data_IF_713769213478
#
_entry.id   IF_713769213478
#
_cell.length_a   1.000
_cell.length_b   1.000
_cell.length_c   1.000
_cell.angle_alpha   90.00
_cell.angle_beta   90.00
_cell.angle_gamma   90.00
#
_symmetry.space_group_name_H-M   'P 1'
#
loop_
_entity.id
_entity.type
_entity.pdbx_description
1 polymer ?
#
# COMPACT_ATOMS: atom_id res chain seq x y z
N UNK A 1 -12.81 -16.74 -15.14
CA UNK A 1 -13.40 -15.41 -15.20
C UNK A 1 -13.46 -14.57 -13.86
N UNK A 2 -13.80 -15.80 -13.13
CA UNK A 2 -14.32 -14.91 -11.80
C UNK A 2 -12.99 -13.50 -10.77
N UNK A 3 -11.80 -13.74 -11.60
CA UNK A 3 -10.98 -13.12 -10.06
C UNK A 3 -10.54 -11.81 -10.79
N UNK A 4 -10.78 -11.40 -12.03
CA UNK A 4 -10.52 -10.31 -12.61
C UNK A 4 -11.49 -8.85 -12.57
N UNK A 5 -12.27 -9.34 -11.72
CA UNK A 5 -13.29 -8.16 -11.04
C UNK A 5 -12.61 -8.16 -9.54
N UNK A 6 -12.13 -8.96 -8.86
CA UNK A 6 -11.69 -9.23 -7.19
C UNK A 6 -10.34 -8.20 -7.09
N UNK A 7 -11.33 -6.97 -6.52
CA UNK A 7 -10.37 -5.95 -5.50
C UNK A 7 -9.54 -6.89 -4.55
N UNK A 8 -8.50 -7.13 -4.39
CA UNK A 8 -7.98 -7.66 -3.45
C UNK A 8 -7.75 -6.45 -2.16
N UNK A 9 -8.59 -6.65 -0.65
CA UNK A 9 -8.45 -5.79 0.10
C UNK A 9 -7.35 -5.04 0.50
N UNK A 10 -7.37 -3.81 1.09
CA UNK A 10 -5.98 -3.12 1.39
C UNK A 10 -5.11 -3.92 2.21
N UNK A 11 -5.42 -4.88 2.90
CA UNK A 11 -4.58 -5.55 3.84
C UNK A 11 -3.52 -6.52 2.97
N UNK A 12 -3.82 -7.02 1.80
CA UNK A 12 -3.46 -7.82 1.35
C UNK A 12 -2.13 -7.57 0.17
N UNK A 13 -2.40 -5.90 -0.21
CA UNK A 13 -1.34 -5.19 -0.94
C UNK A 13 -0.62 -4.57 -0.15
N UNK A 14 -0.72 -4.27 1.53
CA UNK A 14 0.10 -3.74 2.43
C UNK A 14 -0.15 -4.87 3.26
N UNK A 15 0.46 -5.63 3.30
CA UNK A 15 1.02 -6.51 4.32
C UNK A 15 1.89 -6.12 5.73
N UNK A 16 2.37 -6.57 6.53
CA UNK A 16 3.31 -6.07 7.76
C UNK A 16 4.41 -6.19 7.51
N UNK A 17 4.51 -7.58 6.67
CA UNK A 17 6.53 -8.09 6.22
C UNK A 17 6.39 -7.40 4.69
N UNK A 18 7.19 -7.95 3.93
CA UNK A 18 7.14 -7.42 2.67
C UNK A 18 7.46 -8.86 1.45
N UNK A 19 6.30 -9.49 1.96
CA UNK A 19 5.71 -10.73 1.48
C UNK A 19 4.32 -10.71 1.03
N UNK A 20 4.24 -11.47 -0.22
CA UNK A 20 3.12 -11.22 -0.51
C UNK A 20 2.91 -12.79 -1.15
N UNK A 21 1.70 -13.09 -1.73
CA UNK A 21 0.80 -14.44 -2.39
C UNK A 21 0.38 -13.80 -3.24
N UNK A 22 1.15 -14.22 -4.37
CA UNK A 22 0.64 -14.20 -5.53
C UNK A 22 -0.41 -15.44 -6.36
N UNK A 23 -1.92 -15.65 -6.93
CA UNK A 23 -2.31 -16.57 -7.12
C UNK A 23 -2.67 -16.68 -8.53
N UNK A 24 -2.51 -17.77 -9.05
CA UNK A 24 -3.79 -18.07 -10.07
C UNK A 24 -4.75 -18.65 -10.02
N UNK A 25 -5.67 -19.19 -11.01
CA UNK A 25 -6.90 -20.20 -10.79
C UNK A 25 -6.17 -21.46 -10.05
N UNK A 26 -4.96 -21.72 -9.90
CA UNK A 26 -4.67 -23.51 -9.76
C UNK A 26 -3.58 -23.21 -9.00
N UNK A 27 -2.82 -22.35 -8.53
CA UNK A 27 -1.68 -22.56 -7.33
C UNK A 27 -1.35 -21.29 -7.02
N UNK A 28 -0.77 -21.37 -6.00
CA UNK A 28 -0.57 -20.18 -4.92
C UNK A 28 1.05 -20.20 -5.17
N UNK A 29 1.59 -18.71 -5.37
CA UNK A 29 3.11 -18.45 -4.93
C UNK A 29 3.62 -17.15 -4.05
N UNK A 30 4.84 -17.34 -3.75
CA UNK A 30 5.40 -16.42 -2.88
C UNK A 30 5.99 -15.70 -3.29
N UNK A 31 5.99 -14.00 -3.21
CA UNK A 31 6.68 -12.98 -3.99
C UNK A 31 7.39 -12.16 -2.62
N UNK A 32 8.54 -12.05 -2.32
CA UNK A 32 8.93 -11.05 -1.43
C UNK A 32 10.04 -9.69 -1.83
N UNK A 33 10.45 -9.49 -0.60
CA UNK A 33 11.70 -8.85 -0.82
C UNK A 33 12.07 -8.50 0.85
N UNK A 34 13.41 -7.82 0.71
CA UNK A 34 14.04 -7.57 2.04
C UNK A 34 14.38 -6.46 2.10
N UNK A 35 13.38 -5.57 1.23
CA UNK A 35 13.44 -4.27 1.93
C UNK A 35 12.01 -3.62 2.61
N UNK A 36 12.23 -3.19 3.56
CA UNK A 36 10.91 -3.05 4.66
C UNK A 36 10.28 -1.76 4.28
N UNK A 37 10.71 -0.68 3.64
CA UNK A 37 10.27 -0.04 3.51
C UNK A 37 9.24 -0.34 2.12
N UNK A 38 9.11 -0.98 1.38
CA UNK A 38 8.03 -1.49 0.42
C UNK A 38 6.96 -1.58 1.19
N UNK A 39 6.75 -1.77 2.63
CA UNK A 39 5.28 -2.13 3.04
C UNK A 39 5.04 -0.93 3.66
N UNK A 40 3.91 -0.37 3.70
CA UNK A 40 3.85 0.65 4.92
C UNK A 40 3.21 -0.14 6.32
N UNK A 41 4.51 0.21 6.96
CA UNK A 41 4.14 -0.44 8.70
C UNK A 41 2.87 0.08 9.24
N UNK A 42 2.08 -0.32 9.99
CA UNK A 42 1.38 -0.17 11.51
C UNK A 42 2.15 1.69 11.88
N UNK A 43 1.91 2.78 11.26
CA UNK A 43 2.09 4.06 12.00
C UNK A 43 0.98 4.61 12.37
N UNK A 44 1.20 5.31 13.69
CA UNK A 44 0.41 6.41 14.17
C UNK A 44 -0.45 7.49 13.23
N UNK A 45 -0.03 7.88 11.81
CA UNK A 45 -0.42 8.45 10.88
C UNK A 45 -1.44 7.28 10.07
N UNK A 46 -1.35 6.00 10.06
CA UNK A 46 -2.32 5.08 9.48
C UNK A 46 -3.74 4.77 10.36
N UNK A 47 -3.13 4.72 11.33
CA UNK A 47 -4.63 4.22 12.45
C UNK A 47 -5.51 5.51 12.41
N UNK A 48 -4.58 6.88 12.31
CA UNK A 48 -5.63 7.90 11.99
C UNK A 48 -6.33 7.98 11.13
N UNK A 49 -5.49 7.40 9.49
CA UNK A 49 -6.35 7.44 9.00
C UNK A 49 -7.42 6.76 8.74
N UNK A 50 -7.60 5.24 9.56
CA UNK A 50 -8.80 4.45 9.91
C UNK A 50 -10.27 4.75 10.17
N UNK A 51 -9.15 5.71 11.45
CA UNK A 51 -10.44 5.87 12.15
C UNK A 51 -10.99 7.02 11.74
N UNK A 52 -10.34 8.31 11.09
CA UNK A 52 -10.76 9.08 10.30
C UNK A 52 -12.45 8.91 9.21
N UNK A 53 -11.63 7.48 8.57
CA UNK A 53 -12.91 6.64 7.78
C UNK A 53 -14.12 6.35 8.86
N UNK A 54 -13.99 6.07 9.55
CA UNK A 54 -15.16 5.76 10.33
C UNK A 54 -15.98 6.98 10.59
N UNK A 55 -15.37 7.92 10.58
CA UNK A 55 -16.64 9.47 10.75
C UNK A 55 -16.90 9.77 9.38
N UNK A 56 -16.36 9.27 8.69
CA UNK A 56 -16.79 10.14 6.67
C UNK A 56 -17.09 8.90 6.21
N UNK A 57 -18.58 7.90 6.42
CA UNK A 57 -19.35 7.07 5.94
C UNK A 57 -19.13 6.84 4.53
N UNK A 58 -19.68 8.39 3.53
CA UNK A 58 -19.75 8.49 2.56
C UNK A 58 -18.43 8.51 1.38
N UNK A 59 -17.17 8.30 2.35
CA UNK A 59 -15.87 8.05 2.08
C UNK A 59 -15.57 9.63 0.94
N UNK A 60 -15.50 10.62 1.43
CA UNK A 60 -15.28 11.87 0.60
C UNK A 60 -14.60 12.12 0.83
N UNK A 61 -13.48 11.83 1.92
CA UNK A 61 -11.84 12.22 2.20
C UNK A 61 -12.35 13.60 3.17
N UNK A 62 -13.88 13.84 3.78
CA UNK A 62 -13.59 14.99 4.94
C UNK A 62 -14.96 14.66 5.91
N UNK A 63 -14.55 15.10 7.14
CA UNK A 63 -15.68 14.90 7.65
C UNK A 63 -16.57 16.52 8.85
N UNK A 64 -17.28 17.13 8.90
CA UNK A 64 -17.96 17.96 9.62
C UNK A 64 -16.58 18.56 10.72
N UNK A 65 -16.39 19.79 10.58
CA UNK A 65 -15.51 20.18 11.57
C UNK A 65 -16.35 20.02 13.51
N UNK A 66 -17.69 19.52 12.83
CA UNK A 66 -18.17 19.48 14.43
C UNK A 66 -18.10 17.94 15.19
N UNK A 67 -17.18 16.93 14.00
CA UNK A 67 -16.91 15.89 14.54
C UNK A 67 -15.23 15.43 14.84
N UNK A 68 -14.67 17.19 14.69
CA UNK A 68 -13.27 16.92 15.25
C UNK A 68 -12.99 16.47 16.80
N UNK A 69 -13.67 16.88 17.14
CA UNK A 69 -13.47 16.55 18.95
C UNK A 69 -13.77 14.99 18.89
N UNK A 70 -14.58 14.10 18.29
CA UNK A 70 -14.86 12.79 18.84
C UNK A 70 -13.71 12.33 17.82
N UNK A 71 -13.34 12.60 17.10
CA UNK A 71 -11.92 11.79 16.27
C UNK A 71 -10.51 11.61 16.95
N UNK A 72 -10.63 13.16 17.25
CA UNK A 72 -9.11 13.09 18.69
C UNK A 72 -9.46 12.43 19.88
N UNK A 73 -10.57 12.51 20.20
CA UNK A 73 -11.02 11.32 21.03
C UNK A 73 -10.52 9.77 21.04
N UNK A 74 -10.94 9.58 19.94
CA UNK A 74 -11.03 8.30 19.24
C UNK A 74 -9.23 8.17 18.68
N UNK A 75 -9.06 8.61 19.22
CA UNK A 75 -7.28 8.87 18.17
C UNK A 75 -6.29 9.18 19.29
N UNK A 76 -7.25 9.10 20.92
CA UNK A 76 -6.53 9.50 21.82
C UNK A 76 -5.62 11.08 22.18
N UNK A 77 -6.04 11.71 20.80
CA UNK A 77 -5.47 12.69 21.66
C UNK A 77 -5.81 14.41 22.52
N UNK A 78 -5.37 14.88 22.13
CA UNK A 78 -6.33 15.67 23.60
C UNK A 78 -7.01 16.89 23.11
N UNK A 79 -8.06 16.23 23.68
CA UNK A 79 -9.34 17.12 23.08
C UNK A 79 -9.95 17.84 24.15
N UNK A 80 -9.64 18.86 24.74
CA UNK A 80 -10.01 19.64 25.70
C UNK A 80 -10.69 20.99 24.58
N UNK A 81 -12.03 21.16 25.14
CA UNK A 81 -12.92 21.84 24.42
C UNK A 81 -11.82 23.45 23.61
N UNK A 82 -11.19 23.99 24.30
CA UNK A 82 -10.35 24.91 23.66
C UNK A 82 -9.41 24.59 23.33
N UNK A 83 -8.81 23.59 23.01
CA UNK A 83 -7.70 23.35 22.35
C UNK A 83 -8.10 22.15 21.12
N UNK A 84 -9.40 21.79 21.18
CA UNK A 84 -10.31 21.43 19.85
C UNK A 84 -11.00 22.36 19.08
N UNK A 85 -11.01 23.84 19.87
CA UNK A 85 -11.65 25.20 19.02
C UNK A 85 -10.67 25.83 18.22
N UNK A 86 -9.22 25.78 18.88
CA UNK A 86 -7.84 26.29 18.39
C UNK A 86 -7.89 25.48 17.39
N UNK A 87 -7.92 24.01 17.32
CA UNK A 87 -7.73 23.09 16.24
C UNK A 87 -8.79 23.46 14.92
N UNK A 88 -9.67 23.18 15.51
CA UNK A 88 -11.09 23.78 14.09
C UNK A 88 -10.34 25.06 13.88
N UNK A 89 -10.22 26.19 14.07
CA UNK A 89 -9.79 26.99 13.53
C UNK A 89 -8.64 27.25 12.64
N UNK A 90 -7.76 26.76 13.25
CA UNK A 90 -6.16 26.24 12.24
C UNK A 90 -6.46 25.11 10.35
N UNK A 91 -7.39 23.92 11.41
CA UNK A 91 -7.57 23.29 10.01
C UNK A 91 -9.09 23.39 9.41
N UNK A 92 -9.89 24.65 9.44
CA UNK A 92 -11.10 25.13 9.01
C UNK A 92 -10.76 26.41 8.64
N UNK A 93 -10.02 26.56 8.48
CA UNK A 93 -9.42 28.28 8.32
C UNK A 93 -10.14 29.07 6.99
N UNK A 94 -10.81 28.16 6.27
CA UNK A 94 -11.92 28.67 5.79
C UNK A 94 -13.50 29.09 5.88
N UNK A 95 -13.97 28.58 7.20
CA UNK A 95 -15.10 28.53 7.96
C UNK A 95 -16.11 27.87 6.85
N UNK A 96 -15.76 26.78 5.92
CA UNK A 96 -16.26 26.29 5.44
C UNK A 96 -17.04 24.83 6.12
N UNK A 97 -17.21 24.80 7.23
CA UNK A 97 -17.32 23.49 8.14
C UNK A 97 -16.75 22.13 7.87
N UNK A 98 -16.05 22.30 7.04
CA UNK A 98 -15.30 20.43 7.08
C UNK A 98 -14.20 21.09 7.18
N UNK A 99 -13.15 19.63 7.61
CA UNK A 99 -11.69 19.34 7.81
C UNK A 99 -11.52 17.97 6.79
N UNK A 100 -10.31 17.96 5.91
CA UNK A 100 -10.15 17.40 5.30
C UNK A 100 -9.39 16.44 6.02
N UNK A 101 -9.17 14.89 5.41
CA UNK A 101 -8.35 14.14 5.87
C UNK A 101 -6.92 14.18 6.00
N UNK A 102 -6.32 15.02 4.57
CA UNK A 102 -5.04 15.13 4.58
C UNK A 102 -4.70 16.14 5.18
N UNK A 103 -5.25 17.45 5.64
CA UNK A 103 -5.06 18.49 6.53
C UNK A 103 -4.78 18.06 8.33
N UNK A 104 -6.03 16.92 8.38
CA UNK A 104 -6.21 16.57 9.52
C UNK A 104 -4.79 15.83 9.91
N UNK A 105 -4.09 14.90 8.98
CA UNK A 105 -2.87 13.78 8.90
C UNK A 105 -1.84 14.60 8.88
N UNK A 106 -2.00 15.71 8.48
CA UNK A 106 -0.53 16.82 7.89
C UNK A 106 -0.52 17.44 9.51
N UNK A 107 -1.76 17.65 10.15
CA UNK A 107 -1.50 18.73 11.45
C UNK A 107 -1.05 18.04 12.53
N UNK A 108 -1.39 16.50 12.67
CA UNK A 108 -1.32 16.18 13.92
C UNK A 108 -0.05 14.74 13.71
N UNK A 109 -0.30 14.82 12.35
CA UNK A 109 0.85 13.30 12.00
C UNK A 109 1.31 13.69 10.88
N UNK A 110 2.26 14.47 11.08
CA UNK A 110 3.59 14.88 10.39
C UNK A 110 4.04 13.78 9.98
N UNK A 111 3.99 12.74 9.16
CA UNK A 111 4.73 11.81 8.53
C UNK A 111 6.04 12.20 8.28
N UNK A 112 6.97 11.61 8.21
CA UNK A 112 8.19 12.08 7.51
C UNK A 112 7.93 10.91 6.35
N UNK A 113 8.61 11.86 5.25
CA UNK A 113 8.27 11.29 3.91
C UNK A 113 9.35 9.41 3.87
N UNK A 114 8.30 8.56 3.82
CA UNK A 114 8.44 7.27 3.67
C UNK A 114 9.53 7.01 2.25
N UNK A 115 10.68 7.46 2.00
CA UNK A 115 11.49 7.15 0.97
C UNK A 115 11.08 6.18 0.69
N UNK A 116 10.19 5.91 -0.84
CA UNK A 116 9.78 4.75 -1.43
C UNK A 116 11.05 4.54 -2.21
N UNK A 117 11.48 3.22 -2.49
CA UNK A 117 12.50 2.96 -2.81
C UNK A 117 12.38 3.13 -4.53
N UNK A 118 13.62 3.73 -4.86
CA UNK A 118 13.07 3.81 -6.71
C UNK A 118 13.53 2.46 -7.28
N UNK A 119 14.37 1.79 -6.65
CA UNK A 119 14.64 0.08 -7.25
C UNK A 119 15.00 -0.62 -5.71
N UNK A 120 14.40 -2.00 -6.17
CA UNK A 120 14.80 -2.85 -4.93
C UNK A 120 15.01 -4.67 -5.72
N UNK A 121 15.42 -5.37 -4.91
CA UNK A 121 15.42 -7.03 -5.22
C UNK A 121 14.35 -7.29 -4.58
N UNK A 122 13.67 -8.08 -5.92
CA UNK A 122 11.77 -9.16 -5.47
C UNK A 122 12.76 -10.68 -5.70
N UNK A 123 11.97 -11.21 -4.93
CA UNK A 123 12.14 -12.69 -4.81
C UNK A 123 10.68 -13.42 -5.58
N UNK A 124 10.78 -14.49 -6.23
CA UNK A 124 9.78 -14.87 -6.36
C UNK A 124 10.29 -16.69 -6.40
N UNK A 125 9.31 -17.26 -5.65
CA UNK A 125 8.89 -18.49 -4.97
C UNK A 125 7.57 -19.24 -5.07
N UNK A 126 8.27 -20.57 -5.90
CA UNK A 126 6.52 -21.14 -6.59
C UNK A 126 6.17 -22.18 -5.88
N UNK A 127 7.12 -22.40 -4.88
CA UNK A 127 6.40 -23.61 -3.92
C UNK A 127 5.99 -25.16 -4.24
N UNK A 128 6.51 -25.03 -5.67
CA UNK A 128 6.39 -26.54 -6.12
C UNK A 128 7.60 -27.25 -5.41
N UNK A 129 6.98 -28.35 -5.34
CA UNK A 129 8.29 -29.60 -5.06
C UNK A 129 9.37 -30.06 -5.95
N UNK A 130 8.71 -30.56 -6.96
CA UNK A 130 9.38 -30.32 -8.11
C UNK A 130 10.33 -29.22 -8.36
N UNK A 131 10.25 -28.11 -8.13
CA UNK A 131 11.68 -26.76 -8.31
C UNK A 131 12.17 -26.56 -6.90
N UNK A 132 12.23 -28.00 -5.98
CA UNK A 132 13.18 -27.45 -4.52
C UNK A 132 13.96 -28.58 -4.81
N UNK A 133 14.98 -28.21 -5.25
CA UNK A 133 15.91 -29.22 -5.55
C UNK A 133 16.92 -29.52 -4.28
N UNK A 134 16.94 -30.83 -3.92
CA UNK A 134 17.36 -31.56 -3.16
C UNK A 134 16.67 -31.29 -1.44
N UNK A 135 15.75 -30.70 -1.72
CA UNK A 135 14.76 -30.81 -0.67
C UNK A 135 15.04 -28.69 0.07
N UNK A 136 16.03 -27.95 -0.90
CA UNK A 136 15.94 -26.51 -0.49
C UNK A 136 14.62 -25.73 -1.07
N UNK A 137 14.58 -25.15 -0.24
CA UNK A 137 13.30 -23.90 -1.09
C UNK A 137 14.35 -23.25 -2.15
N UNK A 138 13.55 -23.14 -3.41
CA UNK A 138 14.33 -22.17 -4.56
C UNK A 138 13.07 -21.23 -4.93
N UNK A 139 14.43 -20.08 -5.18
CA UNK A 139 13.45 -18.72 -5.71
C UNK A 139 14.34 -18.21 -6.60
N UNK A 140 13.94 -17.24 -7.45
CA UNK A 140 14.40 -16.48 -8.73
C UNK A 140 14.60 -15.62 -8.44
N UNK A 141 15.47 -14.52 -8.38
CA UNK A 141 15.78 -12.94 -8.18
C UNK A 141 15.44 -11.75 -9.14
N UNK A 142 14.97 -11.21 -8.85
CA UNK A 142 14.20 -9.87 -9.90
C UNK A 142 14.87 -8.43 -9.45
N UNK A 143 15.20 -7.54 -10.24
CA UNK A 143 15.69 -5.95 -10.24
C UNK A 143 14.72 -5.67 -11.01
N UNK A 144 14.02 -4.73 -9.60
CA UNK A 144 12.74 -3.76 -10.09
C UNK A 144 12.81 -2.53 -10.14
N UNK A 145 12.39 -1.54 -10.66
CA UNK A 145 12.34 -0.60 -11.02
C UNK A 145 11.05 0.49 -11.22
N UNK A 146 10.79 1.59 -10.05
CA UNK A 146 9.70 2.52 -10.79
C UNK A 146 9.79 3.04 -11.29
N UNK A 147 9.49 3.42 -12.32
CA UNK A 147 9.30 4.37 -13.29
C UNK A 147 8.85 5.69 -12.79
N UNK A 148 9.27 7.05 -12.86
CA UNK A 148 8.43 8.29 -12.45
C UNK A 148 7.29 8.31 -13.21
N UNK A 149 7.42 8.11 -14.56
CA UNK A 149 6.41 8.65 -16.10
C UNK A 149 5.85 7.12 -16.22
N UNK A 150 4.38 7.01 -16.33
CA UNK A 150 4.19 5.46 -17.16
C UNK A 150 3.99 6.04 -18.79
N UNK A 151 5.22 5.96 -19.42
CA UNK A 151 5.48 5.67 -20.88
C UNK A 151 4.50 4.49 -21.78
N UNK A 152 3.46 5.66 -22.00
CA UNK A 152 2.51 4.64 -22.68
C UNK A 152 3.06 3.77 -23.94
N UNK A 153 3.96 4.08 -24.52
CA UNK A 153 4.55 3.75 -25.64
C UNK A 153 5.21 2.23 -25.53
N UNK A 154 5.81 1.48 -24.62
CA UNK A 154 5.84 0.22 -24.37
C UNK A 154 5.62 -1.08 -22.93
N UNK A 155 4.16 -1.30 -23.20
CA UNK A 155 4.45 -2.41 -22.27
C UNK A 155 4.23 -3.74 -23.46
N UNK A 156 5.61 -4.36 -23.68
CA UNK A 156 6.32 -5.23 -24.56
C UNK A 156 6.36 -6.50 -23.67
N UNK A 157 6.58 -6.35 -22.51
CA UNK A 157 5.94 -8.54 -21.69
C UNK A 157 4.41 -7.86 -20.85
N UNK A 158 3.70 -8.63 -21.02
CA UNK A 158 2.18 -8.80 -20.01
C UNK A 158 2.28 -10.16 -19.65
N UNK A 159 3.62 -10.70 -19.17
CA UNK A 159 3.17 -11.63 -18.38
C UNK A 159 2.48 -11.98 -16.86
N UNK A 160 1.74 -12.87 -16.93
CA UNK A 160 0.73 -12.87 -15.70
C UNK A 160 1.47 -12.42 -14.42
N UNK A 161 2.75 -12.56 -14.10
CA UNK A 161 3.35 -12.43 -12.77
C UNK A 161 3.19 -10.89 -13.28
N UNK A 162 3.83 -9.91 -13.85
CA UNK A 162 3.64 -8.56 -13.86
C UNK A 162 2.69 -7.99 -14.01
N UNK A 163 1.44 -8.53 -14.78
CA UNK A 163 0.02 -7.62 -14.56
C UNK A 163 -0.09 -7.93 -12.65
N UNK A 164 -0.02 -8.90 -12.01
CA UNK A 164 -0.11 -8.95 -10.82
C UNK A 164 0.76 -8.54 -10.01
N UNK A 165 1.77 -7.89 -10.02
CA UNK A 165 2.39 -7.06 -9.58
C UNK A 165 2.45 -5.40 -9.61
N UNK A 166 2.07 -5.16 -10.69
CA UNK A 166 1.36 -4.50 -11.35
C UNK A 166 0.36 -3.20 -10.90
N UNK A 167 -0.49 -4.15 -10.00
CA UNK A 167 -1.38 -4.14 -8.87
C UNK A 167 -1.63 -2.95 -7.94
N UNK A 168 0.00 -3.58 -7.17
CA UNK A 168 0.38 -2.75 -6.14
C UNK A 168 1.30 -1.80 -6.72
N UNK A 169 2.20 -1.83 -8.08
CA UNK A 169 3.31 -0.85 -8.40
C UNK A 169 3.44 -0.74 -9.78
N UNK A 170 1.96 0.29 -10.08
CA UNK A 170 1.75 0.34 -11.49
C UNK A 170 2.90 0.63 -12.89
N UNK A 171 3.77 1.49 -12.31
CA UNK A 171 5.32 1.64 -13.26
C UNK A 171 6.13 0.56 -12.71
N UNK A 172 5.61 -0.59 -12.13
CA UNK A 172 7.14 -1.27 -11.92
C UNK A 172 7.74 -2.09 -13.37
N UNK A 173 9.16 -1.85 -13.51
CA UNK A 173 9.88 -2.41 -14.31
C UNK A 173 10.82 -3.67 -13.80
N UNK A 174 10.62 -5.13 -14.64
CA UNK A 174 11.52 -6.11 -13.32
C UNK A 174 11.82 -6.66 -14.69
N UNK A 175 13.62 -6.98 -14.44
CA UNK A 175 14.28 -7.88 -14.76
C UNK A 175 14.58 -9.56 -14.21
N UNK A 176 14.47 -10.19 -14.11
CA UNK A 176 14.48 -11.75 -13.62
C UNK A 176 15.67 -12.03 -14.23
N UNK A 177 16.32 -12.91 -13.17
CA UNK A 177 17.88 -13.20 -13.44
C UNK A 177 17.86 -14.55 -14.29
N UNK A 178 16.35 -15.30 -14.70
CA UNK A 178 16.37 -15.90 -15.68
C UNK A 178 16.15 -15.45 -17.30
N UNK A 179 16.27 -16.76 -17.79
CA UNK A 179 15.74 -16.37 -19.50
C UNK A 179 14.20 -16.32 -19.78
N UNK A 180 13.51 -16.60 -18.15
CA UNK A 180 12.05 -16.70 -18.55
C UNK A 180 11.48 -16.11 -17.62
N UNK A 181 10.73 -15.32 -17.98
CA UNK A 181 10.35 -14.56 -16.20
C UNK A 181 9.26 -15.70 -15.43
N UNK A 182 9.10 -15.91 -14.36
CA UNK A 182 8.24 -16.84 -13.43
C UNK A 182 7.06 -16.59 -13.54
N UNK A 183 6.66 -17.83 -13.96
CA UNK A 183 5.06 -18.67 -14.18
C UNK A 183 4.00 -18.55 -13.02
N UNK A 184 2.98 -17.63 -12.93
CA UNK A 184 2.10 -18.09 -11.59
C UNK A 184 1.81 -19.45 -11.71
N UNK A 185 1.91 -20.15 -12.72
CA UNK A 185 0.88 -21.72 -13.05
C UNK A 185 2.16 -22.66 -12.81
#
# INVERSE_FOLDING_TARGET
EHMRYCEVGWFYKNPKYPVWLLGSETHLTVLFSTVESLVVRDSPAMNAKQIFTQFDPDGNGFISSSLLEDVMRALDLVADTEYVDIMKSKLDSEDLGIITRNSFIEEFFPEQQQESPQSFTIYHCNGLPQSCVGGKVSYIEGKAVLAEEVDTQFITDTTPIKLCIQTKWPSIEIVWSCDVPPSLN
#
